data_IF_148064030572
#
_entry.id   IF_148064030572
#
_cell.length_a   1.000
_cell.length_b   1.000
_cell.length_c   1.000
_cell.angle_alpha   90.00
_cell.angle_beta   90.00
_cell.angle_gamma   90.00
#
_symmetry.space_group_name_H-M   'P 1'
#
loop_
_entity.id
_entity.type
_entity.pdbx_description
1 polymer ?
#
# COMPACT_ATOMS: atom_id res chain seq x y z
N UNK A 1 -35.49 -42.00 48.88
CA UNK A 1 -36.93 -41.90 48.04
C UNK A 1 -36.79 -40.33 48.14
N UNK A 2 -36.67 -39.44 47.59
CA UNK A 2 -36.74 -39.62 45.89
C UNK A 2 -35.65 -38.04 45.56
N UNK A 3 -34.73 -39.31 44.08
CA UNK A 3 -34.21 -38.25 43.54
C UNK A 3 -34.94 -37.55 42.34
N UNK A 4 -35.15 -36.37 42.42
CA UNK A 4 -35.70 -35.46 41.04
C UNK A 4 -34.72 -34.98 40.18
N UNK A 5 -34.54 -36.01 39.49
CA UNK A 5 -34.15 -35.99 37.83
C UNK A 5 -35.03 -35.10 37.13
N UNK A 6 -33.66 -34.24 37.25
CA UNK A 6 -34.10 -32.73 36.31
C UNK A 6 -34.41 -33.26 34.62
N UNK A 7 -35.25 -33.49 33.87
CA UNK A 7 -35.43 -34.38 32.78
C UNK A 7 -35.39 -32.46 32.17
N UNK A 8 -33.69 -31.83 32.14
CA UNK A 8 -33.97 -30.84 30.92
C UNK A 8 -34.47 -30.96 29.63
N UNK A 9 -35.42 -30.60 29.34
CA UNK A 9 -36.09 -30.44 28.15
C UNK A 9 -35.81 -30.57 27.14
N UNK A 10 -35.49 -31.25 25.91
CA UNK A 10 -34.65 -31.63 24.86
C UNK A 10 -35.41 -30.71 23.84
N UNK A 11 -36.26 -30.55 23.87
CA UNK A 11 -36.54 -29.24 22.61
C UNK A 11 -36.15 -28.10 22.83
N UNK A 12 -35.84 -27.65 23.81
CA UNK A 12 -35.29 -26.27 24.07
C UNK A 12 -33.95 -26.03 23.92
N UNK A 13 -33.00 -27.07 24.12
CA UNK A 13 -31.40 -27.21 23.64
C UNK A 13 -31.58 -27.30 22.31
N UNK A 14 -32.29 -27.95 21.55
CA UNK A 14 -32.85 -28.22 19.93
C UNK A 14 -33.01 -26.51 19.62
N UNK A 15 -33.70 -26.00 19.60
CA UNK A 15 -34.17 -24.66 19.46
C UNK A 15 -32.39 -23.91 19.64
N UNK A 16 -32.27 -23.79 20.75
CA UNK A 16 -30.83 -23.09 21.26
C UNK A 16 -29.92 -22.71 19.90
N UNK A 17 -29.86 -24.53 19.66
CA UNK A 17 -28.27 -24.88 18.85
C UNK A 17 -28.81 -24.71 17.10
N UNK A 18 -30.42 -24.57 17.27
CA UNK A 18 -30.74 -23.96 15.35
C UNK A 18 -30.48 -22.59 15.56
N UNK A 19 -30.85 -22.44 16.72
CA UNK A 19 -30.81 -20.67 16.55
C UNK A 19 -29.23 -19.86 16.04
N UNK A 20 -28.58 -20.73 16.96
CA UNK A 20 -26.51 -20.72 17.31
C UNK A 20 -25.95 -21.06 15.52
N UNK A 21 -26.52 -21.99 14.63
CA UNK A 21 -25.90 -22.57 13.69
C UNK A 21 -26.58 -21.32 12.24
N UNK A 22 -28.66 -20.81 12.70
CA UNK A 22 -28.52 -19.82 11.98
C UNK A 22 -27.80 -18.39 12.14
N UNK A 23 -27.41 -18.01 13.42
CA UNK A 23 -26.29 -16.88 13.78
C UNK A 23 -25.08 -17.25 12.97
N UNK A 24 -24.62 -18.17 13.10
CA UNK A 24 -22.96 -18.30 12.66
C UNK A 24 -23.25 -18.24 10.89
N UNK A 25 -24.12 -18.82 10.41
CA UNK A 25 -24.28 -18.95 8.68
C UNK A 25 -24.87 -17.55 8.56
N UNK A 26 -25.33 -16.61 9.48
CA UNK A 26 -25.83 -14.93 8.72
C UNK A 26 -24.33 -14.10 9.12
N UNK A 27 -23.89 -14.56 10.26
CA UNK A 27 -21.87 -13.47 10.22
C UNK A 27 -21.10 -13.75 9.42
N UNK A 28 -21.29 -15.19 9.21
CA UNK A 28 -20.45 -15.32 7.99
C UNK A 28 -20.37 -14.96 6.54
N UNK A 29 -21.78 -14.60 6.07
CA UNK A 29 -21.93 -14.27 5.04
C UNK A 29 -22.09 -12.88 4.90
N UNK A 30 -22.24 -11.78 5.67
CA UNK A 30 -21.93 -10.64 5.92
C UNK A 30 -20.78 -10.44 5.42
N UNK A 31 -19.76 -11.32 5.80
CA UNK A 31 -18.49 -10.89 5.60
C UNK A 31 -17.86 -11.31 3.98
N UNK A 32 -18.21 -11.75 3.72
CA UNK A 32 -18.27 -12.28 1.70
C UNK A 32 -18.61 -11.56 1.54
N UNK A 33 -19.77 -10.63 1.51
CA UNK A 33 -20.70 -9.95 1.12
C UNK A 33 -19.72 -8.49 0.81
N UNK A 34 -18.66 -8.13 2.18
CA UNK A 34 -17.67 -6.82 2.24
C UNK A 34 -16.63 -7.74 1.59
N UNK A 35 -16.48 -8.57 1.18
CA UNK A 35 -14.82 -8.32 0.37
C UNK A 35 -15.44 -8.92 -0.48
N UNK A 36 -16.31 -9.30 -1.27
CA UNK A 36 -16.87 -9.08 -2.80
C UNK A 36 -17.15 -7.88 -3.02
N UNK A 37 -17.81 -7.15 -2.20
CA UNK A 37 -17.92 -5.65 -2.59
C UNK A 37 -17.15 -4.87 -2.49
N UNK A 38 -15.79 -5.04 -1.31
CA UNK A 38 -14.64 -4.07 -1.49
C UNK A 38 -13.61 -4.59 -3.19
N UNK A 39 -13.80 -5.90 -3.36
CA UNK A 39 -13.43 -6.22 -4.53
C UNK A 39 -13.73 -5.78 -6.14
N UNK A 40 -14.91 -5.87 -5.99
CA UNK A 40 -15.52 -5.38 -7.43
C UNK A 40 -15.69 -4.21 -7.46
N UNK A 41 -15.82 -3.34 -6.27
CA UNK A 41 -15.98 -1.72 -6.13
C UNK A 41 -14.63 -1.27 -6.51
N UNK A 42 -13.79 -1.84 -5.99
CA UNK A 42 -12.23 -1.55 -6.07
C UNK A 42 -11.26 -1.15 -7.54
N UNK A 43 -11.90 -2.29 -7.69
CA UNK A 43 -11.20 -2.65 -9.24
C UNK A 43 -11.78 -1.46 -10.17
N UNK A 44 -13.09 -1.82 -9.90
CA UNK A 44 -13.77 -0.93 -10.98
C UNK A 44 -13.58 0.51 -11.16
N UNK A 45 -13.30 1.10 -9.51
CA UNK A 45 -12.81 2.82 -9.05
C UNK A 45 -11.16 2.62 -9.73
N UNK A 46 -10.40 1.78 -9.80
CA UNK A 46 -9.46 1.89 -10.27
C UNK A 46 -9.02 1.78 -12.17
N UNK A 47 -10.16 1.06 -12.42
CA UNK A 47 -9.82 1.21 -14.18
C UNK A 47 -10.70 2.30 -14.55
N UNK A 48 -11.49 3.10 -13.81
CA UNK A 48 -12.24 4.20 -14.53
C UNK A 48 -10.69 5.67 -14.26
N UNK A 49 -10.27 5.48 -13.16
CA UNK A 49 -9.09 6.39 -13.02
C UNK A 49 -8.24 6.01 -13.38
N UNK A 50 -7.36 4.68 -13.99
CA UNK A 50 -6.74 4.71 -15.13
C UNK A 50 -7.24 5.27 -16.35
N UNK A 51 -8.65 4.50 -17.17
CA UNK A 51 -8.69 5.48 -17.98
C UNK A 51 -8.80 6.68 -18.58
N UNK A 52 -8.90 7.78 -16.71
CA UNK A 52 -8.97 8.51 -17.12
C UNK A 52 -7.51 9.57 -17.40
N UNK A 53 -6.58 9.13 -16.57
CA UNK A 53 -5.25 9.29 -16.76
C UNK A 53 -4.59 8.96 -18.11
N UNK A 54 -4.89 7.27 -18.42
CA UNK A 54 -4.43 7.16 -20.20
C UNK A 54 -5.06 8.51 -20.95
N UNK A 55 -6.27 8.44 -21.19
CA UNK A 55 -7.10 9.67 -22.11
C UNK A 55 -6.23 10.85 -21.43
N UNK A 56 -6.12 11.16 -20.68
CA UNK A 56 -5.58 12.71 -20.68
C UNK A 56 -4.07 13.03 -20.86
N UNK A 57 -3.28 11.51 -20.86
CA UNK A 57 -2.34 11.47 -20.94
C UNK A 57 -1.21 11.67 -22.36
N UNK A 58 -2.76 10.65 -23.47
CA UNK A 58 -2.06 10.83 -24.66
C UNK A 58 -1.10 9.56 -25.54
N UNK A 59 -0.90 8.53 -23.94
CA UNK A 59 0.12 7.37 -24.17
C UNK A 59 -0.45 6.69 -25.51
N UNK A 60 1.20 6.06 -26.18
CA UNK A 60 0.54 5.36 -27.28
C UNK A 60 -0.40 4.00 -26.94
N UNK A 61 -1.61 3.69 -27.95
CA UNK A 61 -1.68 2.47 -27.47
C UNK A 61 -1.40 1.29 -27.14
N UNK A 62 0.05 1.21 -27.49
CA UNK A 62 1.25 0.29 -27.46
C UNK A 62 1.45 -0.01 -25.85
N UNK A 63 1.67 0.81 -25.35
CA UNK A 63 2.44 0.64 -23.81
C UNK A 63 1.32 0.53 -23.02
N UNK A 64 -0.25 1.15 -23.10
CA UNK A 64 -1.02 0.88 -22.68
C UNK A 64 -1.55 -0.10 -22.63
N UNK A 65 -1.60 -0.96 -23.77
CA UNK A 65 -2.32 -2.39 -23.90
C UNK A 65 -1.21 -3.45 -23.40
N UNK A 66 -0.34 -3.37 -23.30
CA UNK A 66 0.95 -4.17 -22.62
C UNK A 66 0.63 -4.44 -21.06
N UNK A 67 0.41 -2.57 -20.46
CA UNK A 67 0.37 -2.83 -19.05
C UNK A 67 -0.88 -3.51 -19.14
N UNK A 68 -1.71 -3.23 -19.96
CA UNK A 68 -3.65 -3.54 -19.59
C UNK A 68 -3.60 -4.67 -19.30
N UNK A 69 -2.33 -5.87 -20.19
CA UNK A 69 -2.71 -7.10 -20.59
C UNK A 69 -2.01 -8.10 -19.13
N UNK A 70 -0.89 -7.44 -18.99
CA UNK A 70 0.02 -7.85 -17.58
C UNK A 70 -1.04 -7.35 -16.72
N UNK A 71 -1.95 -6.87 -15.87
CA UNK A 71 -2.76 -6.45 -15.12
C UNK A 71 -4.03 -7.50 -15.45
N UNK A 72 -4.45 -7.79 -16.75
CA UNK A 72 -5.60 -8.62 -16.73
C UNK A 72 -5.22 -10.01 -16.61
N UNK A 73 -4.14 -10.51 -16.76
CA UNK A 73 -3.22 -11.98 -16.32
C UNK A 73 -3.68 -11.95 -14.85
N UNK A 74 -3.26 -10.47 -13.97
CA UNK A 74 -2.28 -10.54 -12.23
C UNK A 74 -3.70 -10.82 -11.70
N UNK A 75 -4.59 -9.43 -12.46
CA UNK A 75 -6.54 -9.57 -11.62
C UNK A 75 -6.92 -10.27 -12.07
N UNK A 76 -6.57 -12.13 -12.80
CA UNK A 76 -7.51 -13.28 -12.80
C UNK A 76 -8.49 -13.38 -12.10
N UNK A 77 -9.97 -13.20 -12.26
CA UNK A 77 -10.96 -13.22 -11.56
C UNK A 77 -11.31 -14.99 -10.64
N UNK A 78 -10.30 -15.88 -11.17
CA UNK A 78 -9.64 -17.14 -10.35
C UNK A 78 -9.12 -17.09 -9.12
N UNK A 79 -7.77 -16.11 -8.87
CA UNK A 79 -7.54 -16.04 -7.83
C UNK A 79 -8.07 -15.19 -6.50
N UNK A 80 -9.03 -14.95 -6.74
CA UNK A 80 -9.86 -14.51 -5.77
C UNK A 80 -10.53 -14.93 -5.01
N UNK A 81 -10.88 -16.38 -5.73
CA UNK A 81 -11.93 -17.61 -5.04
C UNK A 81 -11.09 -17.96 -4.41
N UNK A 82 -9.73 -18.38 -4.38
CA UNK A 82 -8.90 -18.91 -3.39
C UNK A 82 -8.59 -18.44 -1.92
N UNK A 83 -8.72 -17.08 -1.72
CA UNK A 83 -8.42 -16.19 -0.40
C UNK A 83 -9.86 -15.92 -0.11
N UNK A 84 -11.05 -15.57 -0.90
CA UNK A 84 -12.18 -15.78 -0.64
C UNK A 84 -12.82 -17.00 0.34
N UNK A 85 -12.50 -18.17 -0.24
CA UNK A 85 -12.67 -19.54 -0.01
C UNK A 85 -12.03 -19.55 1.74
N UNK A 86 -10.54 -19.19 2.00
CA UNK A 86 -10.01 -18.95 2.88
C UNK A 86 -11.00 -18.43 4.29
N UNK A 87 -11.19 -16.94 3.78
CA UNK A 87 -11.18 -16.22 5.24
C UNK A 87 -12.96 -16.74 5.31
N UNK A 88 -13.59 -17.36 4.40
CA UNK A 88 -15.11 -17.71 4.85
C UNK A 88 -15.31 -18.98 5.67
N UNK A 89 -14.11 -20.14 5.42
CA UNK A 89 -13.30 -21.44 6.36
C UNK A 89 -12.79 -21.15 7.43
N UNK A 90 -12.34 -20.16 7.60
CA UNK A 90 -11.16 -18.68 9.48
C UNK A 90 -12.63 -18.61 9.90
N UNK A 91 -13.37 -17.85 9.23
CA UNK A 91 -14.82 -17.02 10.25
C UNK A 91 -15.67 -17.43 10.25
N UNK A 92 -16.23 -19.20 9.37
CA UNK A 92 -17.38 -20.01 10.08
C UNK A 92 -16.91 -20.95 10.97
N UNK A 93 -15.49 -21.34 10.99
CA UNK A 93 -14.42 -21.38 11.99
C UNK A 93 -14.93 -21.15 13.30
N UNK A 94 -14.34 -19.80 13.26
CA UNK A 94 -14.03 -19.21 14.18
C UNK A 94 -15.62 -18.52 15.62
N UNK A 95 -16.63 -18.62 14.71
CA UNK A 95 -17.88 -17.89 14.75
C UNK A 95 -18.22 -19.40 15.57
N UNK A 96 -18.06 -20.65 15.01
CA UNK A 96 -18.67 -21.71 15.41
C UNK A 96 -17.85 -22.29 16.57
N UNK A 97 -16.49 -21.96 16.66
CA UNK A 97 -16.09 -22.17 18.21
C UNK A 97 -16.36 -21.76 19.18
N UNK A 98 -16.72 -19.79 18.85
CA UNK A 98 -17.16 -19.11 19.57
C UNK A 98 -18.52 -19.50 20.17
N UNK A 99 -19.36 -19.72 19.57
CA UNK A 99 -20.95 -19.85 19.79
C UNK A 99 -21.38 -21.14 20.55
N UNK A 100 -20.73 -22.29 19.79
CA UNK A 100 -20.67 -23.59 20.55
C UNK A 100 -19.55 -23.69 21.68
N UNK A 101 -18.22 -23.11 21.90
CA UNK A 101 -17.22 -22.71 22.83
C UNK A 101 -18.10 -22.47 23.94
N UNK A 102 -18.59 -22.04 23.79
CA UNK A 102 -19.71 -21.37 25.71
C UNK A 102 -20.12 -22.22 25.52
N UNK A 103 -21.17 -23.79 25.60
CA UNK A 103 -22.12 -24.70 25.80
C UNK A 103 -20.85 -25.60 26.07
N UNK A 104 -19.40 -25.63 25.48
CA UNK A 104 -18.35 -26.50 25.96
C UNK A 104 -18.15 -26.59 27.43
N UNK A 105 -18.15 -25.32 28.10
CA UNK A 105 -17.76 -25.24 29.27
C UNK A 105 -18.55 -24.76 30.10
N UNK A 106 -20.04 -24.70 29.75
CA UNK A 106 -21.31 -24.98 30.99
C UNK A 106 -21.03 -26.35 31.22
N UNK A 107 -20.77 -27.45 30.26
CA UNK A 107 -20.25 -29.09 30.44
C UNK A 107 -19.18 -29.24 31.49
N UNK A 108 -18.53 -28.14 31.34
CA UNK A 108 -16.83 -28.61 32.60
C UNK A 108 -16.74 -27.61 33.08
N UNK A 109 -17.20 -27.08 34.38
CA UNK A 109 -17.10 -26.45 35.53
C UNK A 109 -15.78 -26.73 36.27
N UNK A 110 -14.66 -25.53 35.55
CA UNK A 110 -13.29 -25.71 36.54
C UNK A 110 -11.83 -25.75 35.30
N UNK A 111 -12.44 -26.29 33.84
CA UNK A 111 -11.80 -25.55 33.22
C UNK A 111 -11.61 -24.41 32.54
N UNK A 112 -10.16 -23.56 32.81
CA UNK A 112 -10.65 -22.45 32.24
C UNK A 112 -10.40 -22.75 30.16
N UNK A 113 -11.15 -22.13 29.32
CA UNK A 113 -10.84 -21.98 28.23
C UNK A 113 -9.79 -21.41 27.98
N UNK A 114 -8.68 -22.94 27.32
CA UNK A 114 -7.64 -22.83 26.52
C UNK A 114 -7.61 -21.29 25.60
N UNK A 115 -9.02 -21.47 24.93
CA UNK A 115 -8.87 -20.89 23.88
C UNK A 115 -8.64 -19.27 24.02
N UNK A 116 -9.15 -18.80 24.61
CA UNK A 116 -9.28 -17.54 25.68
C UNK A 116 -7.93 -17.10 26.29
N UNK A 117 -7.35 -18.03 26.73
CA UNK A 117 -6.00 -18.23 27.22
C UNK A 117 -5.10 -17.77 26.36
N UNK A 118 -5.40 -18.42 25.27
CA UNK A 118 -4.44 -18.86 23.69
C UNK A 118 -4.32 -17.54 22.74
N UNK A 119 -5.67 -16.73 22.49
CA UNK A 119 -5.30 -16.03 21.55
C UNK A 119 -5.25 -14.70 22.10
N UNK A 120 -4.98 -13.95 23.38
CA UNK A 120 -4.32 -12.72 24.14
C UNK A 120 -3.71 -13.26 24.97
N UNK A 121 -2.21 -14.07 24.85
CA UNK A 121 -1.34 -14.40 25.72
C UNK A 121 -0.96 -12.94 26.08
N UNK A 122 -0.51 -12.57 27.54
CA UNK A 122 0.03 -11.24 27.88
C UNK A 122 1.43 -10.92 27.18
N UNK A 123 1.77 -11.62 26.53
CA UNK A 123 3.53 -12.04 25.89
C UNK A 123 3.16 -11.88 24.41
N UNK A 124 1.94 -12.08 23.84
CA UNK A 124 1.72 -11.82 22.54
C UNK A 124 2.02 -10.23 22.36
N UNK A 125 1.71 -9.46 22.95
CA UNK A 125 1.89 -7.89 22.10
C UNK A 125 3.53 -7.93 22.56
N UNK A 126 4.18 -8.37 23.23
CA UNK A 126 5.98 -8.66 23.32
C UNK A 126 6.25 -8.94 21.68
N UNK A 127 5.63 -10.34 21.34
CA UNK A 127 6.04 -10.70 19.99
C UNK A 127 5.81 -10.30 19.10
N UNK A 128 4.42 -9.81 18.91
CA UNK A 128 4.31 -8.42 17.82
C UNK A 128 5.09 -7.50 17.73
N UNK A 129 5.29 -6.53 19.02
CA UNK A 129 6.55 -5.88 18.94
C UNK A 129 7.69 -6.40 18.79
N UNK A 130 8.53 -7.19 18.62
CA UNK A 130 9.14 -8.20 18.33
C UNK A 130 9.12 -8.55 16.73
N UNK A 131 8.31 -8.94 16.26
CA UNK A 131 8.01 -8.79 15.17
C UNK A 131 8.11 -8.00 14.00
N UNK A 132 7.05 -6.82 14.57
CA UNK A 132 7.66 -5.53 14.20
C UNK A 132 9.43 -5.00 14.16
N UNK A 133 10.28 -5.62 14.95
CA UNK A 133 11.38 -5.12 15.32
C UNK A 133 12.28 -6.35 14.11
N UNK A 134 11.72 -7.17 13.87
CA UNK A 134 12.49 -7.82 12.77
C UNK A 134 12.16 -7.43 11.31
N UNK A 135 11.03 -6.80 10.87
CA UNK A 135 10.67 -6.27 9.41
C UNK A 135 11.76 -4.65 10.32
N UNK A 136 11.40 -4.31 10.55
CA UNK A 136 12.08 -3.10 11.09
C UNK A 136 14.40 -3.72 10.86
N UNK A 137 14.31 -4.36 10.31
CA UNK A 137 15.59 -4.52 10.26
C UNK A 137 16.45 -3.84 10.11
N UNK A 138 17.61 -3.50 10.61
CA UNK A 138 19.06 -2.38 10.23
C UNK A 138 19.56 -2.69 8.69
N UNK A 139 19.29 -2.13 7.78
CA UNK A 139 20.10 -2.24 6.75
C UNK A 139 21.31 -2.03 6.95
N UNK A 140 21.95 -2.65 7.50
CA UNK A 140 23.50 -2.73 8.16
C UNK A 140 24.52 -3.54 7.33
N UNK A 141 24.11 -4.18 6.07
CA UNK A 141 25.40 -4.81 5.30
C UNK A 141 25.19 -4.38 3.78
N UNK A 142 26.06 -3.62 3.59
CA UNK A 142 26.79 -3.41 2.30
C UNK A 142 26.11 -3.66 1.04
N UNK A 143 26.16 -2.20 0.68
CA UNK A 143 26.12 -1.91 -0.81
C UNK A 143 25.48 -0.27 -0.69
N UNK A 144 25.50 1.41 -2.07
CA UNK A 144 25.41 2.03 -1.99
C UNK A 144 23.12 2.18 -1.51
N UNK A 145 22.68 1.13 -0.59
CA UNK A 145 21.46 1.46 -0.97
C UNK A 145 20.86 2.61 -0.80
N UNK A 146 20.18 3.74 -1.61
CA UNK A 146 19.42 5.01 -1.26
C UNK A 146 18.14 4.25 -0.40
N UNK A 147 18.64 4.57 0.90
CA UNK A 147 17.26 4.38 1.58
C UNK A 147 15.67 5.21 1.27
N UNK A 148 14.95 4.17 1.20
CA UNK A 148 13.15 4.82 1.05
C UNK A 148 12.77 5.70 2.04
N UNK A 149 13.85 5.66 3.41
CA UNK A 149 13.53 6.42 4.23
C UNK A 149 13.94 8.51 4.25
N UNK A 150 14.29 8.43 3.37
CA UNK A 150 15.31 9.91 2.78
C UNK A 150 13.91 10.77 1.42
N UNK A 151 12.89 9.79 1.01
CA UNK A 151 12.34 10.21 0.03
C UNK A 151 11.31 10.85 1.29
N UNK A 152 10.44 12.37 1.29
CA UNK A 152 9.86 12.73 2.32
C UNK A 152 8.01 12.42 1.76
N UNK A 153 7.71 12.49 2.96
CA UNK A 153 6.22 11.80 2.77
C UNK A 153 5.79 9.78 2.65
N UNK A 154 7.13 9.44 2.59
CA UNK A 154 7.37 7.91 3.38
C UNK A 154 7.16 7.86 4.68
N UNK A 155 6.32 7.21 4.82
CA UNK A 155 6.47 6.43 6.40
C UNK A 155 6.70 5.02 5.96
N UNK A 156 6.64 3.89 7.37
CA UNK A 156 7.19 2.36 7.17
C UNK A 156 6.22 1.78 6.51
N UNK A 157 4.69 2.09 6.93
CA UNK A 157 3.81 1.51 5.98
C UNK A 157 3.65 1.30 4.52
N UNK A 158 4.28 2.55 4.06
CA UNK A 158 4.25 3.09 2.41
C UNK A 158 5.56 2.21 2.15
N UNK A 159 6.74 2.05 2.51
CA UNK A 159 7.40 1.49 2.34
C UNK A 159 7.32 -0.13 2.44
N UNK A 160 6.46 -0.41 3.15
CA UNK A 160 5.80 -2.03 3.47
C UNK A 160 5.25 -2.80 2.31
N UNK A 161 4.44 -1.36 1.51
CA UNK A 161 3.86 -1.87 0.46
C UNK A 161 4.19 -1.14 -0.54
N UNK A 162 5.75 -0.42 -0.47
CA UNK A 162 6.24 -0.18 -1.91
C UNK A 162 7.27 -1.32 -2.02
N UNK A 163 7.83 -2.29 -0.76
CA UNK A 163 8.48 -3.83 -0.97
C UNK A 163 7.87 -4.62 -1.73
N UNK A 164 6.59 -4.83 -1.19
CA UNK A 164 5.15 -5.80 -2.04
C UNK A 164 5.03 -5.51 -3.79
N UNK A 165 5.60 -4.47 -3.85
CA UNK A 165 5.28 -4.16 -5.47
C UNK A 165 7.27 -3.86 -6.04
N UNK A 166 8.16 -4.89 -5.02
CA UNK A 166 9.50 -4.98 -5.30
C UNK A 166 10.41 -4.06 -5.57
N UNK A 167 9.87 -2.87 -4.82
CA UNK A 167 10.32 -0.97 -4.92
C UNK A 167 10.98 -1.47 -3.03
N UNK A 168 12.66 -1.85 -2.77
CA UNK A 168 13.40 -1.86 -1.24
C UNK A 168 13.77 -0.36 -1.17
N UNK A 169 14.53 0.12 -2.35
CA UNK A 169 15.40 1.77 -2.16
C UNK A 169 15.16 2.65 -3.42
N UNK A 170 15.48 3.86 -3.01
CA UNK A 170 14.78 4.98 -3.75
C UNK A 170 15.71 5.08 -5.42
N UNK A 171 16.64 3.92 -5.77
CA UNK A 171 16.65 3.70 -6.84
C UNK A 171 15.92 3.03 -7.78
N UNK A 172 15.03 1.37 -7.20
CA UNK A 172 14.32 1.27 -7.95
C UNK A 172 12.98 2.35 -8.00
N UNK A 173 12.86 2.87 -6.78
CA UNK A 173 11.34 3.42 -6.91
C UNK A 173 11.95 4.98 -8.20
N UNK A 174 12.81 5.80 -8.14
CA UNK A 174 13.69 6.66 -9.63
C UNK A 174 13.12 5.81 -10.86
N UNK A 175 13.20 4.46 -10.61
CA UNK A 175 13.67 3.46 -12.35
C UNK A 175 11.83 2.73 -12.60
N UNK A 176 11.03 3.05 -11.40
CA UNK A 176 9.85 2.16 -11.95
C UNK A 176 9.09 2.95 -12.62
N UNK A 177 8.42 1.67 -13.23
CA UNK A 177 7.27 2.12 -14.60
C UNK A 177 5.79 2.74 -13.20
N UNK A 178 5.92 4.42 -13.43
CA UNK A 178 5.09 4.84 -12.56
C UNK A 178 3.46 4.50 -12.66
N UNK A 179 3.17 4.10 -14.41
CA UNK A 179 2.26 3.72 -14.46
C UNK A 179 1.70 2.19 -13.72
N UNK A 180 2.90 1.34 -13.93
CA UNK A 180 2.48 0.22 -13.02
C UNK A 180 2.13 0.70 -11.54
N UNK A 181 3.07 1.26 -10.92
CA UNK A 181 2.93 1.66 -9.52
C UNK A 181 1.45 1.89 -9.01
N UNK A 182 1.23 3.23 -10.42
CA UNK A 182 -0.55 3.40 -9.58
C UNK A 182 -1.49 2.54 -9.32
N UNK A 183 -1.09 1.00 -10.73
CA UNK A 183 -1.91 -0.42 -10.49
C UNK A 183 -1.81 -0.60 -9.28
N UNK A 184 -0.64 -1.22 -9.20
CA UNK A 184 -0.37 -2.64 -8.01
C UNK A 184 -0.36 -1.82 -6.59
N UNK A 185 -0.07 -0.20 -6.45
CA UNK A 185 -0.57 0.48 -5.06
C UNK A 185 -1.51 0.78 -4.66
N UNK A 186 -2.12 0.98 -3.86
CA UNK A 186 -3.18 1.89 -3.35
C UNK A 186 -2.80 3.58 -3.27
N UNK A 187 -2.20 3.74 -3.28
CA UNK A 187 -1.05 5.45 -3.36
C UNK A 187 -1.94 6.15 -4.26
N UNK A 188 -1.74 7.17 -3.75
CA UNK A 188 -2.35 8.84 -4.57
C UNK A 188 -1.42 9.24 -5.37
N UNK A 189 -2.20 9.20 -6.99
CA UNK A 189 -1.44 9.98 -7.99
C UNK A 189 -0.34 10.84 -7.80
N UNK A 190 -0.34 11.66 -7.37
CA UNK A 190 0.05 12.68 -7.35
C UNK A 190 1.13 12.43 -6.04
N UNK A 191 0.90 11.50 -5.01
CA UNK A 191 1.40 11.56 -4.26
C UNK A 191 2.82 10.70 -4.63
N UNK A 192 2.20 9.38 -5.41
CA UNK A 192 3.25 8.81 -6.18
C UNK A 192 4.38 9.67 -6.66
N UNK A 193 3.88 10.39 -8.05
CA UNK A 193 4.39 11.21 -8.50
C UNK A 193 5.39 11.68 -7.86
N UNK A 194 5.24 12.75 -7.09
CA UNK A 194 5.85 13.32 -6.03
C UNK A 194 7.19 12.52 -5.72
N UNK A 195 7.36 11.11 -4.98
CA UNK A 195 7.79 10.46 -4.40
C UNK A 195 8.78 9.77 -5.53
N UNK A 196 8.14 9.60 -6.86
CA UNK A 196 9.13 9.19 -8.05
C UNK A 196 9.97 10.61 -8.68
N UNK A 197 9.90 11.85 -8.41
CA UNK A 197 10.45 12.80 -8.36
C UNK A 197 11.53 12.98 -7.64
N UNK A 198 10.80 13.04 -6.40
CA UNK A 198 12.48 12.83 -5.24
C UNK A 198 13.13 12.32 -5.25
N UNK A 199 13.13 10.43 -5.35
CA UNK A 199 13.51 9.53 -5.40
C UNK A 199 14.49 9.66 -6.56
N UNK A 200 14.27 10.30 -7.96
CA UNK A 200 15.37 10.78 -9.11
C UNK A 200 16.22 11.98 -8.25
N UNK A 201 15.93 13.14 -8.08
CA UNK A 201 16.48 13.93 -7.82
C UNK A 201 17.74 13.46 -6.43
N UNK A 202 17.25 12.57 -5.44
CA UNK A 202 18.28 11.70 -4.45
C UNK A 202 19.14 10.56 -4.99
N UNK A 203 18.67 9.95 -6.22
CA UNK A 203 19.53 9.27 -7.01
C UNK A 203 20.95 10.06 -7.56
N UNK A 204 20.46 11.36 -8.15
CA UNK A 204 21.98 12.45 -8.88
C UNK A 204 22.43 12.66 -7.60
N UNK A 205 22.25 13.01 -6.46
CA UNK A 205 22.85 13.51 -5.45
C UNK A 205 23.63 12.98 -4.69
N UNK A 206 22.48 12.02 -3.93
CA UNK A 206 23.37 10.59 -3.15
C UNK A 206 23.18 11.33 -1.29
N UNK A 207 24.03 11.45 -1.13
CA UNK A 207 24.53 12.51 0.56
C UNK A 207 24.41 13.84 0.21
N UNK A 208 24.49 14.34 -1.21
CA UNK A 208 24.31 16.05 -1.26
C UNK A 208 22.84 16.28 -1.08
N UNK A 209 21.65 15.06 -1.18
CA UNK A 209 20.30 15.41 -1.22
C UNK A 209 20.19 16.83 -0.36
N UNK A 210 20.44 16.68 0.98
CA UNK A 210 20.61 17.34 2.01
C UNK A 210 20.47 18.92 2.09
N UNK A 211 21.29 18.93 1.05
CA UNK A 211 21.90 20.21 0.98
C UNK A 211 21.15 20.75 -0.03
N UNK A 212 20.41 20.52 -1.17
CA UNK A 212 19.41 20.73 -2.00
C UNK A 212 18.01 21.25 -1.38
N UNK A 213 18.18 20.67 -0.40
CA UNK A 213 16.84 20.54 0.46
C UNK A 213 16.47 21.72 1.15
N UNK A 214 17.62 22.38 1.94
CA UNK A 214 18.22 23.31 2.68
C UNK A 214 17.89 25.00 1.53
N UNK A 215 17.72 25.07 0.42
CA UNK A 215 17.52 26.02 -0.52
C UNK A 215 15.81 25.74 -1.28
N UNK A 216 15.56 24.90 -0.95
CA UNK A 216 13.93 24.49 -0.84
C UNK A 216 14.15 23.72 -2.19
N UNK A 217 14.64 22.95 -3.12
CA UNK A 217 14.61 22.01 -4.29
C UNK A 217 14.53 20.72 -3.87
N UNK A 218 13.29 20.19 -3.37
CA UNK A 218 13.24 18.92 -2.95
C UNK A 218 12.44 18.02 -3.96
N UNK A 219 12.33 18.14 -5.20
CA UNK A 219 12.09 17.12 -6.27
C UNK A 219 12.98 17.49 -7.77
N UNK A 220 13.20 16.38 -8.87
CA UNK A 220 13.76 16.73 -10.15
C UNK A 220 12.92 18.53 -10.66
N UNK A 221 11.94 18.41 -10.41
CA UNK A 221 10.70 19.43 -10.65
C UNK A 221 11.27 20.51 -10.29
N UNK A 222 11.57 21.08 -9.47
CA UNK A 222 12.18 22.31 -8.61
C UNK A 222 13.66 22.32 -9.80
N UNK A 223 14.52 21.69 -9.68
CA UNK A 223 15.42 21.72 -10.02
C UNK A 223 15.56 21.82 -11.63
N UNK A 224 14.87 21.03 -12.53
CA UNK A 224 14.50 21.26 -13.84
C UNK A 224 14.58 22.58 -14.43
N UNK A 225 13.78 23.65 -14.26
CA UNK A 225 13.96 25.13 -14.39
C UNK A 225 15.13 26.02 -14.24
N UNK A 226 15.86 25.24 -12.68
CA UNK A 226 17.33 25.80 -12.79
C UNK A 226 18.11 25.46 -13.93
N UNK A 227 17.99 24.22 -14.95
CA UNK A 227 19.24 24.02 -15.39
C UNK A 227 18.92 24.96 -16.56
N UNK A 228 17.98 25.52 -16.86
CA UNK A 228 17.89 26.55 -18.28
C UNK A 228 18.70 27.68 -17.94
N UNK A 229 19.04 28.00 -16.53
CA UNK A 229 19.07 29.21 -16.42
C UNK A 229 20.71 29.13 -15.81
N UNK A 230 21.90 29.37 -16.71
CA UNK A 230 23.35 29.13 -16.23
C UNK A 230 23.80 30.01 -15.51
N UNK A 231 23.35 31.02 -14.86
CA UNK A 231 23.68 32.32 -13.59
C UNK A 231 22.95 31.38 -12.42
N UNK A 232 21.67 31.12 -12.60
CA UNK A 232 21.52 30.72 -11.01
C UNK A 232 21.79 29.17 -10.71
N UNK A 233 22.60 28.57 -11.75
CA UNK A 233 22.96 27.16 -11.30
C UNK A 233 24.57 27.33 -11.05
N UNK A 234 25.31 28.19 -11.55
CA UNK A 234 26.23 28.47 -10.71
C UNK A 234 26.11 29.12 -9.24
N UNK A 235 25.40 30.46 -9.20
CA UNK A 235 24.98 30.34 -7.98
C UNK A 235 24.77 29.17 -6.67
N UNK A 236 23.82 27.90 -7.11
CA UNK A 236 23.15 27.02 -6.72
C UNK A 236 24.77 26.01 -6.30
N UNK A 237 26.00 26.02 -7.28
CA UNK A 237 26.74 24.88 -7.54
C UNK A 237 27.64 25.60 -6.11
N UNK A 238 27.83 27.13 -6.27
CA UNK A 238 28.60 27.68 -5.11
C UNK A 238 27.83 27.25 -3.81
N UNK A 239 26.81 27.69 -3.45
CA UNK A 239 26.04 27.91 -2.41
C UNK A 239 25.73 26.06 -1.88
N UNK A 240 25.70 25.07 -2.86
CA UNK A 240 25.84 23.70 -1.91
C UNK A 240 26.88 23.56 -2.18
N UNK A 241 27.87 23.56 -2.50
CA UNK A 241 29.35 23.32 -2.62
C UNK A 241 29.64 22.32 -3.24
N UNK A 242 28.87 22.39 -4.58
CA UNK A 242 28.87 21.20 -5.64
C UNK A 242 30.27 21.70 -6.73
N UNK A 243 30.65 20.78 -7.50
CA UNK A 243 31.75 21.11 -8.66
C UNK A 243 30.16 21.55 -9.48
N UNK A 244 30.54 22.72 -10.37
CA UNK A 244 29.52 23.32 -11.39
C UNK A 244 30.02 21.92 -12.40
N UNK A 245 30.45 21.83 -12.90
CA UNK A 245 30.85 20.72 -13.64
C UNK A 245 29.92 19.67 -13.74
N UNK A 246 30.28 18.77 -12.40
CA UNK A 246 29.36 18.00 -11.85
C UNK A 246 27.68 18.14 -12.46
N UNK A 247 27.17 19.27 -11.62
CA UNK A 247 25.93 20.12 -12.12
C UNK A 247 25.15 19.82 -13.32
N UNK A 248 26.53 20.40 -14.08
CA UNK A 248 26.17 20.77 -15.68
C UNK A 248 26.04 19.25 -16.23
N UNK A 249 26.55 18.36 -15.50
CA UNK A 249 26.38 17.12 -16.43
C UNK A 249 25.22 16.44 -15.95
N UNK A 250 24.79 16.67 -14.79
CA UNK A 250 23.26 16.02 -14.45
C UNK A 250 22.35 16.71 -15.08
N UNK A 251 22.79 17.93 -15.16
CA UNK A 251 21.55 18.69 -16.05
C UNK A 251 21.30 17.90 -17.40
N UNK A 252 22.63 18.09 -18.00
CA UNK A 252 22.32 17.57 -19.42
C UNK A 252 21.76 15.68 -19.48
N UNK A 253 22.01 15.21 -18.67
CA UNK A 253 21.33 13.88 -18.14
C UNK A 253 20.17 13.69 -18.56
N UNK A 254 19.70 15.37 -17.22
CA UNK A 254 18.42 15.70 -17.29
C UNK A 254 17.08 15.62 -17.89
N UNK A 255 18.39 16.44 -19.20
CA UNK A 255 17.36 16.79 -20.46
C UNK A 255 17.64 16.18 -21.69
N UNK A 256 18.38 15.18 -21.20
CA UNK A 256 18.19 13.87 -22.44
C UNK A 256 17.01 12.67 -22.20
N UNK A 257 16.73 12.44 -20.86
CA UNK A 257 15.81 11.91 -19.87
C UNK A 257 13.95 12.03 -20.51
N UNK A 258 13.92 11.64 -21.56
CA UNK A 258 12.39 11.44 -21.95
C UNK A 258 11.43 10.92 -20.40
N UNK A 259 11.88 10.22 -19.45
CA UNK A 259 11.01 9.60 -18.73
C UNK A 259 10.91 10.83 -17.70
N UNK A 260 12.11 11.72 -17.04
CA UNK A 260 11.49 13.06 -16.67
C UNK A 260 11.13 14.11 -17.17
N UNK A 261 11.02 14.61 -18.66
CA UNK A 261 10.06 15.31 -19.16
C UNK A 261 8.29 14.89 -19.14
N UNK A 262 8.38 13.65 -18.98
CA UNK A 262 6.70 12.68 -19.41
C UNK A 262 6.29 12.83 -17.71
N UNK A 263 7.29 12.72 -16.58
CA UNK A 263 7.14 12.77 -15.28
C UNK A 263 6.52 14.27 -15.03
N UNK A 264 7.55 15.31 -15.25
CA UNK A 264 7.16 16.65 -15.36
C UNK A 264 5.85 17.37 -15.99
N UNK A 265 5.20 16.48 -17.17
CA UNK A 265 4.31 16.40 -17.86
C UNK A 265 3.14 16.15 -17.14
N UNK A 266 2.93 14.76 -16.51
CA UNK A 266 2.04 14.25 -15.69
C UNK A 266 1.87 15.21 -14.74
N UNK A 267 2.66 15.37 -13.88
CA UNK A 267 2.58 16.23 -12.61
C UNK A 267 1.58 17.13 -12.78
N UNK A 268 1.92 18.34 -14.04
CA UNK A 268 0.92 19.50 -14.26
C UNK A 268 -0.14 19.48 -14.30
N UNK A 269 -0.52 17.91 -15.20
CA UNK A 269 -1.85 17.21 -15.57
C UNK A 269 -2.83 17.12 -14.23
N UNK A 270 -2.08 16.81 -13.39
CA UNK A 270 -2.46 16.55 -11.99
C UNK A 270 -2.79 17.86 -11.20
N UNK A 271 -2.41 18.25 -10.87
CA UNK A 271 -1.90 20.19 -10.17
C UNK A 271 -3.49 20.05 -10.85
N UNK A 272 -3.81 20.43 -12.81
CA UNK A 272 -5.13 20.80 -13.03
C UNK A 272 -6.12 20.23 -12.47
N UNK A 273 -6.40 19.08 -12.49
CA UNK A 273 -7.08 18.05 -12.26
C UNK A 273 -7.44 18.09 -10.54
N UNK A 274 -7.02 18.15 -9.71
CA UNK A 274 -7.16 18.84 -8.27
C UNK A 274 -7.80 19.66 -7.87
N UNK A 275 -7.30 21.31 -9.03
CA UNK A 275 -8.07 22.61 -8.91
C UNK A 275 -9.12 22.64 -9.47
N UNK A 276 -9.43 21.52 -10.56
CA UNK A 276 -10.67 21.62 -11.47
C UNK A 276 -12.05 20.95 -10.58
N UNK A 277 -11.67 19.96 -9.17
CA UNK A 277 -12.09 19.25 -8.27
C UNK A 277 -12.62 19.73 -6.93
N UNK A 278 -11.64 20.51 -6.74
CA UNK A 278 -12.40 21.77 -5.81
C UNK A 278 -13.18 22.95 -5.91
N UNK A 279 -12.80 23.54 -7.24
CA UNK A 279 -14.03 24.44 -7.98
C UNK A 279 -15.28 23.64 -8.40
N UNK A 280 -15.44 22.26 -8.51
CA UNK A 280 -16.56 22.05 -9.01
C UNK A 280 -17.67 21.30 -7.51
N UNK A 281 -16.88 21.37 -6.39
CA UNK A 281 -17.27 21.04 -4.71
C UNK A 281 -17.62 22.37 -4.66
N UNK A 282 -17.88 24.07 -4.91
CA UNK A 282 -18.56 24.99 -4.52
C UNK A 282 -19.62 25.16 -5.34
#
# INVERSE_FOLDING_TARGET
MEIVSYVVDEPFAESTRYFKIALVAFLSTFMIFSAVSFLLFRIKKKEAEYEKLVRVLGISNNEVEFSTRAIGEEYASGDYLLPLAFVTTVCLFGFSMLLFGADLVSLNPGKSNMLLTGMLPNNALIYLRERFRIFSENSNDRSHDLPLQMIEGINMFHKVRLGEVGIDNAQNLAEANVIELFLKTPFNPSQLVDWVAQAKLYVYFKEDIEKLRRIGIRTIFDLCPLCEHQEQLAQLAEEVRISKLSLEMICDRLRADNGVARLYQFHGLLSTMDVMKETSTL
#
